data_IF_693249009797
#
_entry.id   IF_693249009797
#
_cell.length_a   1.000
_cell.length_b   1.000
_cell.length_c   1.000
_cell.angle_alpha   90.00
_cell.angle_beta   90.00
_cell.angle_gamma   90.00
#
_symmetry.space_group_name_H-M   'P 1'
#
loop_
_entity.id
_entity.type
_entity.pdbx_description
1 polymer ?
#
# COMPACT_ATOMS: atom_id res chain seq x y z
N UNK A 1 10.25 11.39 8.01
CA UNK A 1 10.35 12.03 6.42
C UNK A 1 9.41 10.95 5.58
N UNK A 2 8.19 11.25 5.11
CA UNK A 2 6.82 10.68 4.86
C UNK A 2 7.07 10.31 3.24
N UNK A 3 6.19 9.04 3.47
CA UNK A 3 6.06 8.87 2.16
C UNK A 3 4.78 8.18 1.86
N UNK A 4 4.38 8.57 0.70
CA UNK A 4 2.62 8.08 0.37
C UNK A 4 2.54 7.22 -0.72
N UNK A 5 1.56 6.23 -0.57
CA UNK A 5 1.18 5.61 -1.70
C UNK A 5 -0.15 6.34 -2.29
N UNK A 6 0.00 6.12 -3.37
CA UNK A 6 -1.88 6.83 -4.11
C UNK A 6 -1.85 5.84 -5.10
N UNK A 7 -3.48 5.08 -5.39
CA UNK A 7 -3.67 4.63 -6.08
C UNK A 7 -4.08 5.38 -7.39
N UNK A 8 -3.43 4.87 -8.73
CA UNK A 8 -3.95 5.90 -9.61
C UNK A 8 -5.58 5.73 -10.28
N UNK A 9 -6.33 4.69 -9.82
CA UNK A 9 -7.31 4.51 -10.47
C UNK A 9 -7.90 3.29 -9.46
N UNK A 10 -9.60 3.42 -9.29
CA UNK A 10 -10.49 2.86 -7.97
C UNK A 10 -9.50 1.30 -8.42
N UNK A 11 -9.48 0.50 -7.36
CA UNK A 11 -9.11 -0.97 -7.52
C UNK A 11 -10.28 -1.61 -6.20
N UNK A 12 -10.44 -2.54 -6.60
CA UNK A 12 -11.70 -3.48 -5.84
C UNK A 12 -11.11 -3.41 -4.25
N UNK A 13 -11.94 -3.41 -3.50
CA UNK A 13 -11.40 -3.81 -2.41
C UNK A 13 -10.81 -5.18 -2.05
N UNK A 14 -11.77 -6.24 -2.64
CA UNK A 14 -11.94 -7.62 -2.95
C UNK A 14 -10.41 -8.02 -3.29
N UNK A 15 -9.60 -6.95 -4.12
CA UNK A 15 -8.24 -7.16 -4.39
C UNK A 15 -7.11 -6.76 -3.33
N UNK A 16 -7.59 -5.54 -3.05
CA UNK A 16 -6.60 -4.95 -2.07
C UNK A 16 -7.08 -6.33 -0.30
N UNK A 17 -7.72 -6.67 0.18
CA UNK A 17 -7.67 -7.45 0.86
C UNK A 17 -7.13 -8.69 0.76
N UNK A 18 -7.08 -9.68 -0.48
CA UNK A 18 -6.65 -10.90 -1.13
C UNK A 18 -4.99 -10.67 -0.38
N UNK A 19 -4.77 -9.34 -1.26
CA UNK A 19 -3.03 -9.28 -0.91
C UNK A 19 -2.61 -8.76 0.26
N UNK A 20 -3.24 -8.14 1.25
CA UNK A 20 -3.39 -7.58 2.41
C UNK A 20 -3.12 -9.19 3.24
N UNK A 21 -4.36 -9.97 3.04
CA UNK A 21 -4.02 -11.25 3.84
C UNK A 21 -2.95 -12.22 3.42
N UNK A 22 -2.10 -12.11 2.54
CA UNK A 22 -1.54 -12.70 1.60
C UNK A 22 -0.25 -12.42 2.39
N UNK A 23 0.23 -10.82 2.83
CA UNK A 23 1.65 -10.23 3.04
C UNK A 23 1.33 -9.37 4.76
N UNK A 24 0.59 -9.62 5.45
CA UNK A 24 0.22 -8.75 6.81
C UNK A 24 1.18 -9.29 7.65
N UNK A 25 1.43 -10.52 7.44
CA UNK A 25 2.73 -11.05 8.52
C UNK A 25 3.98 -11.30 7.78
N UNK A 26 4.26 -10.76 6.32
CA UNK A 26 5.43 -10.63 6.14
C UNK A 26 6.25 -9.20 6.80
N UNK A 27 5.73 -8.12 6.75
CA UNK A 27 7.07 -6.61 7.38
C UNK A 27 5.29 -6.16 8.22
N UNK A 28 6.22 -6.14 9.79
CA UNK A 28 5.19 -5.21 10.54
C UNK A 28 4.68 -4.30 10.13
N UNK A 29 2.96 -4.09 10.27
CA UNK A 29 2.58 -2.51 9.95
C UNK A 29 2.22 -2.37 8.97
N UNK A 30 2.58 -3.74 7.61
CA UNK A 30 1.80 -3.62 6.57
C UNK A 30 0.12 -3.64 6.60
N UNK A 31 -0.35 -4.47 7.30
CA UNK A 31 -1.44 -4.54 7.51
C UNK A 31 -2.85 -3.09 7.18
N UNK A 32 -1.92 -2.68 8.27
CA UNK A 32 -2.37 -0.85 8.41
C UNK A 32 -2.28 0.04 7.23
N UNK A 33 -1.61 -0.50 6.39
CA UNK A 33 -0.93 0.48 5.56
C UNK A 33 -2.24 -0.12 4.36
N UNK A 34 -2.65 -1.29 4.85
CA UNK A 34 -3.52 -1.80 3.36
C UNK A 34 -4.64 -1.80 3.85
N UNK A 35 -5.38 -1.26 5.32
CA UNK A 35 -6.33 -1.17 5.75
C UNK A 35 -6.74 0.75 5.14
N UNK A 36 -5.80 1.50 5.49
CA UNK A 36 -5.97 3.03 4.60
C UNK A 36 -6.18 2.86 3.55
N UNK A 37 -5.09 1.66 2.47
CA UNK A 37 -5.40 2.17 1.26
C UNK A 37 -6.69 1.84 0.64
N UNK A 38 -7.74 1.02 1.26
CA UNK A 38 -8.94 0.00 1.09
C UNK A 38 -9.70 1.92 1.42
N UNK A 39 -9.86 2.04 2.50
CA UNK A 39 -10.74 2.86 2.84
C UNK A 39 -10.60 4.28 2.53
N UNK A 40 -9.16 4.47 1.94
CA UNK A 40 -9.17 6.15 1.04
C UNK A 40 -8.21 6.34 -0.04
N UNK A 41 -7.72 4.89 -0.70
CA UNK A 41 -7.06 5.22 -1.71
C UNK A 41 -5.63 5.26 -1.80
N UNK A 42 -5.37 5.73 -0.10
CA UNK A 42 -3.92 6.01 0.01
C UNK A 42 -3.41 5.74 1.04
N UNK A 43 -2.27 5.53 1.17
CA UNK A 43 -1.38 5.21 2.66
C UNK A 43 0.09 5.65 2.68
N UNK A 44 -0.07 6.25 4.08
CA UNK A 44 1.56 6.73 4.15
C UNK A 44 2.57 5.89 5.22
N UNK A 45 3.78 6.14 5.28
CA UNK A 45 4.71 5.98 6.22
C UNK A 45 5.73 6.87 6.47
N UNK A 46 6.38 7.28 7.56
CA UNK A 46 7.67 7.23 8.02
C UNK A 46 8.47 6.38 7.85
N UNK A 47 8.43 5.26 8.03
CA UNK A 47 9.27 3.79 7.08
C UNK A 47 9.30 3.51 5.95
N UNK A 48 10.82 3.74 5.47
CA UNK A 48 10.49 4.17 3.75
C UNK A 48 10.67 2.43 3.00
N UNK A 49 10.83 1.46 3.90
CA UNK A 49 10.58 0.01 3.66
C UNK A 49 9.17 -0.44 3.75
N UNK A 50 8.29 0.06 4.67
CA UNK A 50 7.18 -0.73 4.22
C UNK A 50 6.41 -0.31 3.03
N UNK A 51 6.71 1.41 2.48
CA UNK A 51 6.34 2.15 1.20
C UNK A 51 6.60 1.43 0.04
N UNK A 52 7.31 0.90 0.38
CA UNK A 52 8.23 -0.01 -1.09
C UNK A 52 7.84 -1.42 -0.82
N UNK A 53 8.04 -2.03 0.36
CA UNK A 53 7.07 -2.76 0.51
C UNK A 53 5.03 -3.61 0.08
N UNK A 54 4.62 -2.33 0.25
CA UNK A 54 3.18 -2.26 -0.48
C UNK A 54 3.76 -1.58 -1.80
N UNK A 55 4.29 -0.92 -2.38
CA UNK A 55 4.50 -0.83 -3.81
C UNK A 55 4.56 -1.96 -4.49
N UNK A 56 5.87 -2.79 -3.83
CA UNK A 56 6.22 -3.91 -4.63
C UNK A 56 4.78 -4.71 -4.82
N UNK A 57 3.79 -4.84 -3.63
CA UNK A 57 2.90 -5.97 -3.57
C UNK A 57 1.84 -5.88 -4.25
N UNK A 58 1.12 -4.07 -4.83
CA UNK A 58 0.55 -3.88 -5.45
C UNK A 58 0.96 -4.10 -7.06
N UNK A 59 2.38 -3.93 -7.37
CA UNK A 59 2.74 -4.28 -9.00
C UNK A 59 2.66 -5.69 -8.84
N UNK A 60 3.13 -6.26 -8.39
CA UNK A 60 3.13 -7.79 -8.39
C UNK A 60 1.36 -8.20 -8.84
N UNK A 61 0.00 -7.16 -8.72
CA UNK A 61 -0.92 -7.40 -9.19
C UNK A 61 -1.41 -6.39 -10.46
N UNK A 62 -0.44 -5.86 -10.89
CA UNK A 62 -0.67 -5.01 -11.98
C UNK A 62 -1.27 -3.86 -11.43
N UNK A 63 -1.20 -3.19 -10.11
CA UNK A 63 -1.81 -2.06 -9.99
C UNK A 63 -0.66 -0.75 -10.03
N UNK A 64 -1.60 0.08 -10.65
CA UNK A 64 -0.31 1.33 -11.09
C UNK A 64 -0.64 2.20 -9.75
N UNK A 65 0.45 2.80 -9.63
CA UNK A 65 0.48 3.45 -8.00
C UNK A 65 1.47 4.71 -8.80
N UNK A 66 1.26 5.93 -7.81
CA UNK A 66 2.14 7.11 -7.25
C UNK A 66 2.97 7.04 -5.81
N UNK A 67 4.23 7.01 -5.75
CA UNK A 67 4.68 7.28 -4.81
C UNK A 67 5.38 9.05 -4.38
N UNK A 68 4.93 9.43 -3.48
CA UNK A 68 5.17 10.75 -2.93
C UNK A 68 5.60 10.84 -2.39
N UNK A 69 7.18 11.35 -1.91
CA UNK A 69 7.71 11.93 -0.71
C UNK A 69 7.53 13.39 -0.27
N UNK A 70 6.69 13.19 1.22
CA UNK A 70 6.30 14.27 1.54
C UNK A 70 7.50 14.79 2.38
N UNK A 71 7.91 16.13 2.43
CA UNK A 71 8.80 16.86 3.45
C UNK A 71 8.16 17.11 4.92
#
# INVERSE_FOLDING_TARGET
MRYRILLKDKVEEKILREIQSKHSRDVEGISDLYDLLILQGSCDSDVPSRIYYVAYTLALKNIEIIIVRLN
#
